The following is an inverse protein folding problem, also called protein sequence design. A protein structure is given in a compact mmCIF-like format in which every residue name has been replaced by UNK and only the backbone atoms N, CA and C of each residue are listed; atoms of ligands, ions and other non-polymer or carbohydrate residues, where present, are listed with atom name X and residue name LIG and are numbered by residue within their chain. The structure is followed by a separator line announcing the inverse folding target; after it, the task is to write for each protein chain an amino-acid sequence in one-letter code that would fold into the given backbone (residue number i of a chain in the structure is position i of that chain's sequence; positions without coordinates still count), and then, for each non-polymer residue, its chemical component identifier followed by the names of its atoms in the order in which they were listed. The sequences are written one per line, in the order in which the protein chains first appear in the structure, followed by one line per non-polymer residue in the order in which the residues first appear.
data_IF_824986312720
#
_entry.id   IF_824986312720
#
_cell.length_a   1.000
_cell.length_b   1.000
_cell.length_c   1.000
_cell.angle_alpha   90.00
_cell.angle_beta   90.00
_cell.angle_gamma   90.00
#
_symmetry.space_group_name_H-M   'P 1'
#
loop_
_entity.id
_entity.type
_entity.pdbx_description
1 polymer ?
#
# COMPACT_ATOMS: atom_id res chain seq x y z
N UNK A 1 18.28 -23.63 36.13
CA UNK A 1 16.89 -23.42 35.92
C UNK A 1 16.77 -22.02 34.26
N UNK A 2 16.43 -23.52 33.63
CA UNK A 2 16.97 -22.95 32.24
C UNK A 2 16.20 -22.22 31.26
N UNK A 3 16.51 -21.05 31.20
CA UNK A 3 15.63 -19.67 30.47
C UNK A 3 14.80 -20.51 29.02
N UNK A 4 13.43 -20.80 28.73
CA UNK A 4 13.27 -20.79 27.89
C UNK A 4 12.88 -19.66 27.17
N UNK A 5 14.11 -18.91 25.82
CA UNK A 5 13.68 -18.04 25.31
C UNK A 5 12.69 -18.39 24.03
N UNK A 6 11.87 -17.37 23.38
CA UNK A 6 10.98 -17.22 22.71
C UNK A 6 11.42 -17.96 21.60
N UNK A 7 11.22 -18.67 20.86
CA UNK A 7 11.58 -18.53 19.43
C UNK A 7 10.93 -18.03 18.85
N UNK A 8 11.02 -16.96 17.49
CA UNK A 8 10.97 -15.66 17.35
C UNK A 8 10.29 -16.36 16.18
N UNK A 9 8.37 -16.06 15.73
CA UNK A 9 7.99 -16.83 15.15
C UNK A 9 8.34 -16.40 13.87
N UNK A 10 8.78 -17.60 12.40
CA UNK A 10 9.40 -17.36 11.03
C UNK A 10 8.73 -16.19 10.28
N UNK A 11 8.75 -14.94 10.49
CA UNK A 11 8.22 -13.65 9.75
C UNK A 11 8.28 -14.10 8.45
N UNK A 12 7.10 -14.45 8.39
CA UNK A 12 6.96 -14.27 6.56
C UNK A 12 6.94 -12.64 6.11
N UNK A 13 7.74 -12.80 5.55
CA UNK A 13 7.87 -11.85 4.36
C UNK A 13 7.10 -11.26 3.63
N UNK A 14 6.33 -9.95 4.13
CA UNK A 14 5.17 -9.63 3.10
C UNK A 14 5.22 -9.81 1.67
N UNK A 15 4.98 -10.03 0.79
CA UNK A 15 5.32 -9.86 -0.67
C UNK A 15 4.85 -8.87 -1.44
N UNK A 16 6.14 -7.99 -1.70
CA UNK A 16 7.10 -6.60 -2.51
C UNK A 16 7.50 -6.92 -3.81
N UNK A 17 6.91 -6.25 -4.87
CA UNK A 17 7.50 -6.43 -5.91
C UNK A 17 8.52 -5.21 -6.31
N UNK A 18 9.22 -5.17 -7.34
CA UNK A 18 10.67 -4.61 -7.76
C UNK A 18 9.73 -3.12 -8.39
N UNK A 19 8.93 -2.72 -8.59
CA UNK A 19 7.86 -2.24 -9.27
C UNK A 19 8.54 -0.37 -9.13
N UNK A 20 8.77 0.07 -9.72
CA UNK A 20 8.80 1.69 -9.86
C UNK A 20 8.16 2.52 -10.71
N UNK A 21 7.34 3.37 -10.51
CA UNK A 21 6.79 3.97 -11.36
C UNK A 21 5.33 4.33 -10.91
N UNK A 22 4.67 5.08 -11.67
CA UNK A 22 3.32 5.95 -11.48
C UNK A 22 2.11 5.04 -11.35
N UNK A 23 1.31 4.58 -10.43
CA UNK A 23 0.10 3.91 -10.38
C UNK A 23 -1.26 5.08 -9.99
N UNK A 24 -2.16 5.03 -11.39
CA UNK A 24 -2.99 5.65 -11.21
C UNK A 24 -4.64 4.29 -10.94
N UNK A 25 -5.65 4.61 -9.28
CA UNK A 25 -6.75 3.97 -9.73
C UNK A 25 -7.55 4.47 -9.55
N UNK A 26 -8.57 4.91 -10.67
CA UNK A 26 -9.40 5.24 -10.73
C UNK A 26 -10.92 4.76 -11.73
N UNK A 27 -11.82 4.32 -10.99
CA UNK A 27 -12.39 4.94 -10.19
C UNK A 27 -11.68 4.13 -8.57
N UNK A 28 -11.46 4.43 -7.65
CA UNK A 28 -11.57 3.65 -6.36
C UNK A 28 -12.83 2.70 -6.01
N UNK A 29 -12.96 2.10 -6.09
CA UNK A 29 -14.35 0.24 -5.93
C UNK A 29 -14.08 0.41 -4.77
N UNK A 30 -15.75 -0.12 -3.59
CA UNK A 30 -16.08 -0.55 -2.59
C UNK A 30 -15.88 0.80 -1.87
N UNK A 31 -15.96 1.97 -2.36
CA UNK A 31 -16.12 3.22 -1.56
C UNK A 31 -17.42 4.10 -1.98
N UNK A 32 -18.08 4.82 -0.93
CA UNK A 32 -19.02 5.72 -1.42
C UNK A 32 -18.38 7.17 -1.97
N UNK A 33 -18.93 8.02 -3.14
CA UNK A 33 -18.43 8.90 -3.70
C UNK A 33 -17.51 8.73 -5.45
N UNK A 34 -17.04 9.67 -5.52
CA UNK A 34 -16.03 9.43 -6.71
C UNK A 34 -14.57 9.83 -6.16
N UNK A 35 -13.47 9.42 -6.33
CA UNK A 35 -12.12 8.95 -5.63
C UNK A 35 -11.25 8.20 -7.29
N UNK A 36 -10.45 9.38 -7.18
CA UNK A 36 -8.85 8.95 -8.10
C UNK A 36 -7.86 9.06 -7.21
N UNK A 37 -7.02 7.89 -7.36
CA UNK A 37 -6.11 8.11 -6.41
C UNK A 37 -4.72 7.63 -6.98
N UNK A 38 -3.83 8.72 -7.15
CA UNK A 38 -2.26 8.37 -8.14
C UNK A 38 -1.29 8.18 -7.18
N UNK A 39 -0.23 7.55 -7.84
CA UNK A 39 0.60 6.78 -6.47
C UNK A 39 2.22 6.87 -7.21
N UNK A 40 3.04 7.36 -6.60
CA UNK A 40 4.50 7.27 -7.12
C UNK A 40 4.91 5.97 -6.09
N UNK A 41 4.91 4.89 -6.63
CA UNK A 41 5.84 3.75 -6.24
C UNK A 41 7.11 3.80 -6.08
N UNK A 42 8.56 3.47 -5.65
CA UNK A 42 9.48 3.43 -6.27
C UNK A 42 10.28 2.31 -5.46
N UNK A 43 11.15 0.96 -5.78
CA UNK A 43 11.76 -0.48 -5.28
C UNK A 43 10.18 -0.91 -4.30
N UNK A 44 8.77 -1.05 -4.99
CA UNK A 44 7.81 -1.63 -4.51
C UNK A 44 7.52 -1.27 -3.13
N UNK A 45 7.41 0.13 -3.26
CA UNK A 45 7.28 1.10 -2.02
C UNK A 45 6.45 2.61 -2.23
N UNK A 46 5.21 2.39 -1.69
CA UNK A 46 4.79 3.95 -2.09
C UNK A 46 5.49 4.92 -1.26
N UNK A 47 5.85 5.80 -2.26
CA UNK A 47 6.75 7.21 -1.41
C UNK A 47 6.00 8.67 -1.57
N UNK A 48 4.70 8.12 -2.83
CA UNK A 48 3.88 9.65 -2.21
C UNK A 48 2.72 9.37 -3.46
N UNK A 49 1.81 10.12 -2.58
CA UNK A 49 0.21 9.53 -2.86
C UNK A 49 -0.92 11.10 -3.00
N UNK A 50 -1.22 10.96 -4.15
CA UNK A 50 -2.82 12.25 -4.31
C UNK A 50 -3.90 11.49 -4.24
N UNK A 51 -4.54 12.26 -3.54
CA UNK A 51 -6.47 11.68 -3.01
C UNK A 51 -6.54 12.93 -3.89
N UNK A 52 -7.60 12.97 -4.96
CA UNK A 52 -8.52 13.91 -5.68
C UNK A 52 -9.82 13.21 -5.69
N UNK A 53 -10.82 14.01 -5.13
CA UNK A 53 -12.56 13.63 -4.79
C UNK A 53 -12.71 14.24 -6.65
N UNK A 54 -13.71 13.59 -7.79
CA UNK A 54 -13.72 14.03 -8.70
C UNK A 54 -15.27 14.47 -8.87
N UNK A 55 -15.80 14.71 -7.95
CA UNK A 55 -17.07 14.96 -8.01
C UNK A 55 -17.72 16.27 -6.84
N UNK A 56 -17.92 17.50 -7.76
CA UNK A 56 -18.53 18.92 -6.82
C UNK A 56 -19.78 18.67 -6.77
N UNK A 57 -20.99 19.05 -6.13
CA UNK A 57 -22.33 19.12 -5.92
C UNK A 57 -22.80 20.09 -5.03
#
# INVERSE_FOLDING_TARGET
MSGCKAKAAPVMATPKSNYTGPVVVDPVTRIEGHLRIEVQVENGVVKDVRSSSQLFR
#
